data_IF_844074664998
#
_entry.id   IF_844074664998
#
_cell.length_a   1.000
_cell.length_b   1.000
_cell.length_c   1.000
_cell.angle_alpha   90.00
_cell.angle_beta   90.00
_cell.angle_gamma   90.00
#
_symmetry.space_group_name_H-M   'P 1'
#
loop_
_entity.id
_entity.type
_entity.pdbx_description
1 polymer ?
#
# COMPACT_ATOMS: atom_id res chain seq x y z
N UNK A 1 20.07 -5.38 -8.12
CA UNK A 1 19.75 -3.57 -7.58
C UNK A 1 20.37 -4.34 -5.94
N UNK A 2 20.70 -2.80 -5.19
CA UNK A 2 21.31 -3.14 -3.87
C UNK A 2 19.83 -2.55 -3.03
N UNK A 3 19.17 -3.10 -2.25
CA UNK A 3 18.81 -3.37 -1.38
C UNK A 3 19.18 -1.75 0.08
N UNK A 4 18.42 -0.70 -0.17
CA UNK A 4 18.88 0.80 0.14
C UNK A 4 18.15 0.55 1.87
N UNK A 5 16.55 0.14 1.96
CA UNK A 5 15.81 0.18 2.98
C UNK A 5 14.78 -0.65 2.84
N UNK A 6 13.98 -0.56 3.72
CA UNK A 6 12.95 -1.34 3.88
C UNK A 6 11.51 -0.28 5.07
N UNK A 7 10.41 -0.82 4.26
CA UNK A 7 9.50 -0.49 4.75
C UNK A 7 8.97 -1.02 6.23
N UNK A 8 8.42 -0.49 7.19
CA UNK A 8 7.45 -1.11 8.17
C UNK A 8 6.51 -0.40 7.93
N UNK A 9 5.08 -1.06 7.51
CA UNK A 9 4.09 -0.80 7.68
C UNK A 9 2.90 -1.61 8.45
N UNK A 10 1.59 -1.32 8.36
CA UNK A 10 0.32 -1.98 8.50
C UNK A 10 0.25 -2.89 8.59
N UNK A 11 0.58 -3.21 7.18
CA UNK A 11 0.17 -4.65 5.98
C UNK A 11 1.24 -5.82 6.57
N UNK A 12 0.83 -6.40 7.04
CA UNK A 12 1.86 -8.08 7.34
C UNK A 12 1.75 -8.87 6.18
N UNK A 13 0.31 -9.07 5.09
CA UNK A 13 0.20 -9.69 3.86
C UNK A 13 -0.41 -8.10 2.90
N UNK A 14 -0.69 -9.24 1.41
CA UNK A 14 -1.12 -8.40 0.49
C UNK A 14 -2.25 -7.69 0.68
N UNK A 15 -3.21 -8.13 1.42
CA UNK A 15 -4.73 -8.38 1.40
C UNK A 15 -5.03 -7.07 2.13
N UNK A 16 -5.78 -6.17 1.75
CA UNK A 16 -5.85 -4.95 2.14
C UNK A 16 -5.61 -3.78 1.94
N UNK A 17 -3.95 -3.87 1.10
CA UNK A 17 -3.33 -2.82 0.64
C UNK A 17 -4.37 -1.89 -0.47
N UNK A 18 -4.32 -0.40 -0.48
CA UNK A 18 -4.42 0.33 -1.44
C UNK A 18 -3.70 0.10 -2.74
N UNK A 19 -4.37 0.18 -3.68
CA UNK A 19 -3.92 -0.06 -4.84
C UNK A 19 -3.54 0.84 -5.82
N UNK A 20 -3.08 1.87 -4.96
CA UNK A 20 -1.94 2.80 -5.28
C UNK A 20 -1.22 3.77 -4.17
N UNK A 21 -0.38 4.28 -4.27
CA UNK A 21 0.27 5.26 -3.12
C UNK A 21 -0.89 6.55 -3.05
N UNK A 22 -1.73 7.49 -2.02
CA UNK A 22 -1.85 8.66 -1.68
C UNK A 22 -3.74 8.36 -1.87
N UNK A 23 -4.04 6.85 -2.05
CA UNK A 23 -5.80 6.61 -1.95
C UNK A 23 -6.31 7.09 -0.17
N UNK A 24 -5.04 6.28 0.53
CA UNK A 24 -5.34 6.58 2.09
C UNK A 24 -4.54 7.34 2.73
N UNK A 25 -4.30 8.10 2.94
CA UNK A 25 -3.56 9.27 3.33
C UNK A 25 -3.15 8.97 5.00
N UNK A 26 -4.23 8.47 5.35
CA UNK A 26 -3.89 8.45 6.62
C UNK A 26 -3.05 6.74 7.11
N UNK A 27 -2.71 6.21 6.04
CA UNK A 27 -1.92 5.49 6.54
C UNK A 27 -0.32 5.88 6.38
N UNK A 28 -0.04 5.97 8.07
CA UNK A 28 1.73 6.12 7.91
C UNK A 28 2.62 4.59 8.00
N UNK A 29 3.55 4.88 7.55
CA UNK A 29 4.23 4.14 7.76
C UNK A 29 6.04 4.42 8.02
N UNK A 30 6.86 3.58 8.25
CA UNK A 30 8.15 3.65 8.71
C UNK A 30 9.39 3.38 7.95
N UNK A 31 10.29 4.15 6.72
CA UNK A 31 11.02 3.29 6.18
C UNK A 31 12.78 3.90 6.70
N UNK A 32 13.11 2.36 6.67
CA UNK A 32 14.37 1.99 8.08
C UNK A 32 15.68 1.82 6.70
N UNK A 33 16.27 2.38 6.82
CA UNK A 33 17.62 2.13 5.99
C UNK A 33 18.31 1.03 6.43
N UNK A 34 19.23 0.10 5.61
CA UNK A 34 20.06 -1.04 6.16
C UNK A 34 21.06 -0.23 6.87
N UNK A 35 21.77 -1.18 7.56
CA UNK A 35 22.89 -0.18 8.27
C UNK A 35 23.86 0.80 7.33
N UNK A 36 24.17 -0.35 6.22
CA UNK A 36 25.28 0.29 5.33
C UNK A 36 24.46 1.48 5.26
N UNK A 37 23.94 2.05 4.84
CA UNK A 37 23.16 3.45 4.57
C UNK A 37 22.24 4.50 5.63
N UNK A 38 22.47 4.17 6.86
CA UNK A 38 21.94 5.08 7.95
C UNK A 38 23.17 5.90 8.07
N UNK A 39 22.99 6.74 7.30
CA UNK A 39 23.97 7.80 6.89
C UNK A 39 23.24 9.42 7.03
N UNK A 40 23.21 10.01 7.72
CA UNK A 40 22.89 11.37 8.33
C UNK A 40 22.96 12.43 6.67
N UNK A 41 23.87 12.52 6.77
CA UNK A 41 24.09 12.81 5.31
C UNK A 41 23.32 12.55 4.11
N UNK A 42 23.21 11.57 4.07
CA UNK A 42 22.26 11.14 2.84
C UNK A 42 21.10 11.25 2.77
N UNK A 43 20.52 12.27 4.14
CA UNK A 43 19.24 12.10 3.89
C UNK A 43 19.12 13.98 3.85
N UNK A 44 20.06 14.65 3.87
CA UNK A 44 20.57 16.15 4.35
C UNK A 44 19.57 16.85 3.02
N UNK A 45 19.01 17.71 3.08
CA UNK A 45 18.20 18.77 2.27
C UNK A 45 17.06 18.28 1.97
N UNK A 46 16.34 16.28 2.48
CA UNK A 46 15.53 15.77 2.25
C UNK A 46 14.17 16.32 2.72
N UNK A 47 14.39 17.23 3.73
CA UNK A 47 13.23 17.95 4.64
C UNK A 47 12.48 19.10 3.82
N UNK A 48 13.12 19.54 2.96
CA UNK A 48 12.44 20.40 2.08
C UNK A 48 11.47 20.32 0.93
N UNK A 49 11.44 18.57 0.57
CA UNK A 49 10.56 18.42 -0.02
C UNK A 49 9.51 17.49 1.12
N UNK A 50 8.02 17.77 0.54
CA UNK A 50 6.60 17.39 0.83
C UNK A 50 6.33 15.58 0.20
N UNK A 51 7.38 15.39 -0.93
CA UNK A 51 6.85 14.05 -1.34
C UNK A 51 7.54 13.58 -1.67
N UNK A 52 8.23 12.35 -1.64
CA UNK A 52 9.25 11.44 -2.31
C UNK A 52 9.08 10.15 -3.45
N UNK A 53 9.48 9.80 -4.22
CA UNK A 53 9.38 8.92 -4.91
C UNK A 53 10.19 7.53 -4.21
N UNK A 54 9.32 6.35 -4.34
CA UNK A 54 9.81 5.04 -3.45
C UNK A 54 9.88 3.84 -5.00
N UNK A 55 11.24 3.47 -5.26
CA UNK A 55 11.66 2.45 -5.94
C UNK A 55 11.68 1.31 -5.07
N UNK A 56 10.49 0.47 -5.52
CA UNK A 56 10.71 -0.93 -4.52
C UNK A 56 10.60 -2.32 -5.25
N UNK A 57 10.52 -3.55 -4.77
CA UNK A 57 10.60 -4.20 -5.00
C UNK A 57 9.31 -5.65 -4.83
N UNK A 58 8.51 -5.64 -6.00
CA UNK A 58 7.36 -6.75 -5.54
C UNK A 58 7.72 -8.23 -5.23
N UNK A 59 8.49 -8.18 -4.07
CA UNK A 59 9.24 -9.18 -3.71
C UNK A 59 8.57 -11.08 -3.70
N UNK A 60 7.26 -10.88 -3.32
CA UNK A 60 6.38 -11.91 -3.10
C UNK A 60 5.83 -12.08 -4.71
N UNK A 61 6.19 -11.68 -5.63
CA UNK A 61 5.49 -11.29 -6.97
C UNK A 61 6.85 -11.90 -7.96
N UNK A 62 7.89 -12.15 -7.52
CA UNK A 62 9.13 -12.64 -8.39
C UNK A 62 8.62 -13.80 -9.11
N UNK A 63 9.26 -14.04 -10.61
CA UNK A 63 8.29 -15.26 -11.07
C UNK A 63 9.82 -15.73 -12.04
N UNK A 64 10.26 -16.90 -12.30
CA UNK A 64 11.15 -17.37 -13.27
C UNK A 64 10.68 -16.68 -14.75
N UNK A 65 9.29 -16.92 -15.40
CA UNK A 65 8.75 -16.32 -16.41
C UNK A 65 7.96 -15.76 -16.14
N UNK A 66 7.81 -14.14 -16.93
CA UNK A 66 6.96 -13.27 -17.32
C UNK A 66 6.44 -13.57 -18.64
N UNK A 67 5.03 -12.93 -18.51
CA UNK A 67 4.27 -12.60 -20.15
C UNK A 67 3.52 -11.47 -20.14
N UNK A 68 3.90 -11.75 -21.65
CA UNK A 68 3.75 -9.81 -21.96
C UNK A 68 2.52 -9.54 -21.98
N UNK A 69 1.33 -10.04 -21.92
CA UNK A 69 0.17 -9.64 -20.93
C UNK A 69 -0.01 -10.10 -19.93
N UNK A 70 -1.48 -8.95 -19.24
CA UNK A 70 -2.08 -9.57 -17.76
C UNK A 70 -3.43 -9.57 -18.08
N UNK A 71 -3.91 -9.68 -17.12
CA UNK A 71 -5.37 -9.61 -17.00
C UNK A 71 -5.99 -8.31 -15.83
N UNK A 72 -6.23 -7.32 -16.17
CA UNK A 72 -6.26 -6.21 -14.71
C UNK A 72 -7.84 -6.39 -13.81
N UNK A 73 -7.73 -6.43 -12.98
CA UNK A 73 -8.51 -6.97 -12.23
C UNK A 73 -10.09 -5.99 -12.84
N UNK A 74 -9.42 -4.73 -12.87
CA UNK A 74 -10.45 -3.94 -12.76
C UNK A 74 -11.31 -3.64 -13.68
N UNK A 75 -10.81 -4.34 -15.12
CA UNK A 75 -11.34 -4.32 -16.56
C UNK A 75 -12.19 -5.97 -16.12
N UNK A 76 -12.61 -6.71 -15.22
CA UNK A 76 -13.52 -7.67 -14.45
C UNK A 76 -12.87 -9.24 -15.25
N UNK A 77 -11.64 -8.38 -15.21
CA UNK A 77 -10.39 -9.92 -15.28
C UNK A 77 -10.78 -10.80 -16.97
N UNK A 78 -11.61 -10.38 -17.88
CA UNK A 78 -11.56 -10.65 -19.48
C UNK A 78 -10.70 -10.52 -20.47
N UNK A 79 -10.46 -9.03 -20.03
CA UNK A 79 -9.77 -8.29 -20.86
C UNK A 79 -8.33 -8.57 -20.66
N UNK A 80 -7.11 -8.77 -21.76
CA UNK A 80 -5.84 -9.06 -21.53
C UNK A 80 -5.55 -7.28 -22.21
N UNK A 81 -4.12 -7.00 -21.54
CA UNK A 81 -3.71 -6.12 -21.50
C UNK A 81 -2.18 -6.21 -21.35
N UNK A 82 -1.69 -5.59 -22.71
CA UNK A 82 -0.36 -5.56 -22.44
C UNK A 82 0.60 -5.09 -21.36
N UNK A 83 1.13 -5.83 -20.21
CA UNK A 83 2.12 -5.68 -19.12
C UNK A 83 2.60 -4.47 -19.31
N UNK A 84 3.17 -3.78 -20.29
CA UNK A 84 3.47 -2.53 -19.88
C UNK A 84 2.65 -0.88 -19.77
N UNK A 85 0.93 -1.51 -20.25
CA UNK A 85 0.16 -0.59 -20.37
C UNK A 85 -0.34 -0.89 -18.43
N UNK A 86 0.29 -1.31 -18.06
CA UNK A 86 -0.34 -1.80 -16.70
C UNK A 86 0.98 -1.74 -15.38
N UNK A 87 0.42 -1.40 -13.82
CA UNK A 87 0.99 -1.40 -12.95
C UNK A 87 1.33 -3.09 -12.26
N UNK A 88 0.86 -3.93 -12.89
CA UNK A 88 0.99 -5.38 -12.54
C UNK A 88 2.42 -5.65 -11.91
N UNK A 89 2.63 -6.32 -11.18
CA UNK A 89 3.90 -7.01 -10.45
C UNK A 89 4.29 -7.75 -11.29
N UNK A 90 3.36 -8.49 -11.87
CA UNK A 90 3.81 -9.54 -13.07
C UNK A 90 4.60 -8.98 -14.25
N UNK A 91 6.09 -8.48 -13.98
CA UNK A 91 6.92 -7.74 -15.28
C UNK A 91 7.95 -8.34 -15.28
N UNK A 92 9.34 -8.05 -15.85
CA UNK A 92 10.20 -8.49 -15.99
C UNK A 92 11.19 -8.42 -15.03
N UNK A 93 10.99 -6.80 -14.76
CA UNK A 93 11.76 -6.67 -13.41
C UNK A 93 10.38 -6.14 -12.46
N UNK A 94 10.18 -6.54 -11.24
CA UNK A 94 9.01 -6.39 -10.58
C UNK A 94 8.99 -5.20 -9.89
N UNK A 95 9.67 -4.57 -10.03
CA UNK A 95 9.28 -2.94 -9.96
C UNK A 95 8.23 -2.65 -9.36
N UNK A 96 7.96 -1.73 -8.32
CA UNK A 96 7.01 -0.47 -7.70
C UNK A 96 7.84 0.59 -8.06
N UNK A 97 6.60 1.29 -7.81
CA UNK A 97 7.14 3.07 -7.87
C UNK A 97 5.79 3.52 -7.16
N UNK A 98 6.23 4.09 -5.69
CA UNK A 98 4.70 4.59 -5.33
C UNK A 98 5.26 6.14 -4.69
N UNK A 99 4.67 7.27 -4.88
CA UNK A 99 4.69 8.67 -4.84
C UNK A 99 4.28 8.39 -3.05
N UNK A 100 5.12 9.35 -2.13
CA UNK A 100 4.44 9.17 -0.71
C UNK A 100 4.82 10.27 -0.35
N UNK A 101 3.80 10.88 0.89
CA UNK A 101 4.08 11.95 1.49
C UNK A 101 5.08 11.60 2.36
N UNK A 102 5.82 12.59 2.95
CA UNK A 102 7.36 12.76 3.90
C UNK A 102 6.59 13.76 4.89
N UNK A 103 6.31 13.17 6.27
CA UNK A 103 6.16 13.74 7.17
C UNK A 103 7.03 14.11 7.92
N UNK A 104 7.62 13.49 8.18
CA UNK A 104 9.30 13.42 9.29
C UNK A 104 10.33 12.56 8.93
N UNK A 105 11.61 13.27 9.12
CA UNK A 105 12.80 12.85 8.97
C UNK A 105 13.32 12.30 10.67
N UNK A 106 13.11 11.41 10.99
CA UNK A 106 13.73 11.19 12.54
C UNK A 106 15.22 10.93 12.63
N UNK A 107 15.78 11.50 13.16
CA UNK A 107 17.15 11.45 13.66
C UNK A 107 18.07 11.13 14.96
N UNK A 108 16.71 10.68 15.55
CA UNK A 108 17.41 10.54 16.85
C UNK A 108 16.93 9.17 17.21
N UNK A 109 16.21 8.58 16.61
CA UNK A 109 16.23 7.31 16.71
C UNK A 109 17.25 5.97 16.77
N UNK A 110 17.43 4.75 17.83
CA UNK A 110 18.55 3.92 17.45
C UNK A 110 19.14 3.75 15.65
N UNK A 111 17.77 3.74 14.94
CA UNK A 111 17.96 3.17 13.48
C UNK A 111 18.01 4.20 12.61
N UNK A 112 17.98 5.44 13.01
CA UNK A 112 18.42 7.16 11.95
C UNK A 112 19.30 7.16 11.42
N UNK A 113 19.34 7.30 10.28
CA UNK A 113 18.03 8.33 10.01
C UNK A 113 16.67 7.63 9.76
N UNK A 114 15.27 7.65 10.29
CA UNK A 114 14.21 7.13 9.60
C UNK A 114 13.32 8.13 9.24
N UNK A 115 12.46 7.97 7.76
CA UNK A 115 11.76 8.56 7.00
C UNK A 115 10.14 8.05 7.43
N UNK A 116 9.34 9.21 8.25
CA UNK A 116 8.60 8.79 8.66
C UNK A 116 7.58 9.13 7.09
N UNK A 117 6.76 8.14 6.80
CA UNK A 117 5.72 8.83 5.10
C UNK A 117 4.17 8.33 5.55
N UNK A 118 3.36 9.33 4.51
CA UNK A 118 2.31 8.61 4.76
C UNK A 118 1.63 8.16 3.40
N UNK A 119 0.22 7.69 3.40
CA UNK A 119 -0.33 6.76 1.88
C UNK A 119 0.30 6.02 1.52
N UNK A 120 1.28 5.07 1.79
CA UNK A 120 2.26 3.79 1.62
C UNK A 120 1.12 3.19 0.97
N UNK A 121 1.66 2.51 0.11
CA UNK A 121 0.78 0.86 -0.55
C UNK A 121 1.55 -0.32 -0.54
N UNK A 122 2.52 -0.33 0.54
CA UNK A 122 3.41 -1.23 -0.01
C UNK A 122 3.41 -2.54 1.39
N UNK A 123 3.61 -3.24 1.09
CA UNK A 123 3.48 -4.81 2.33
C UNK A 123 4.84 -4.10 3.77
N UNK A 124 4.45 -4.43 4.92
CA UNK A 124 5.70 -4.41 5.56
C UNK A 124 6.67 -5.44 5.35
N UNK A 125 8.24 -4.66 5.38
CA UNK A 125 9.14 -5.51 5.38
C UNK A 125 9.63 -5.60 3.82
N UNK A 126 9.02 -4.98 2.90
CA UNK A 126 9.67 -4.82 1.14
C UNK A 126 10.30 -3.93 1.07
N UNK A 127 11.43 -3.87 0.71
CA UNK A 127 12.82 -3.84 -0.29
C UNK A 127 12.74 -2.72 -0.61
N UNK A 128 13.64 -1.55 -0.24
CA UNK A 128 13.26 -0.13 -1.51
C UNK A 128 14.87 -0.29 -1.43
N UNK A 129 14.73 -0.05 -2.90
CA UNK A 129 16.13 0.07 -3.84
C UNK A 129 17.10 1.50 -4.04
N UNK A 130 15.59 2.61 -4.29
CA UNK A 130 16.05 3.66 -4.55
C UNK A 130 14.80 4.92 -3.66
N UNK A 131 15.84 6.09 -3.40
CA UNK A 131 14.53 7.18 -2.61
C UNK A 131 15.08 8.23 -3.64
N UNK A 132 14.02 9.21 -4.57
CA UNK A 132 13.97 10.31 -4.83
C UNK A 132 13.55 11.00 -4.69
N UNK A 133 13.39 12.49 -4.36
CA UNK A 133 12.56 14.06 -4.15
C UNK A 133 11.29 14.00 -5.40
N UNK A 134 10.17 13.87 -4.61
CA UNK A 134 9.53 14.42 -6.06
C UNK A 134 9.35 16.10 -6.87
N UNK A 135 9.53 16.16 -7.62
CA UNK A 135 9.57 17.77 -8.11
C UNK A 135 8.85 17.67 -9.23
N UNK A 136 7.56 19.09 -8.22
CA UNK A 136 6.24 19.05 -9.12
C UNK A 136 6.67 19.74 -10.49
N UNK A 137 7.60 20.61 -10.88
CA UNK A 137 7.93 21.16 -12.16
C UNK A 137 8.26 20.01 -13.36
N UNK A 138 8.60 18.85 -13.03
CA UNK A 138 8.76 17.36 -13.80
C UNK A 138 8.38 16.88 -13.77
N UNK A 139 7.71 16.05 -12.20
CA UNK A 139 7.04 15.08 -11.93
C UNK A 139 5.02 15.17 -11.91
N UNK A 140 4.28 16.52 -12.17
CA UNK A 140 3.18 16.62 -12.25
C UNK A 140 2.84 17.39 -13.89
N UNK A 141 1.53 16.57 -14.05
CA UNK A 141 1.36 16.49 -15.86
C UNK A 141 0.00 16.24 -15.84
N UNK A 142 -0.78 16.89 -15.49
CA UNK A 142 -2.20 17.28 -15.40
C UNK A 142 -3.28 17.44 -16.23
N UNK A 143 -2.50 17.07 -17.54
CA UNK A 143 -3.44 16.98 -18.74
C UNK A 143 -2.86 15.17 -19.22
N UNK A 144 -2.17 14.74 -18.27
CA UNK A 144 -2.17 13.28 -18.71
C UNK A 144 -2.90 12.57 -18.80
N UNK A 145 -3.23 11.69 -19.91
CA UNK A 145 -3.88 10.31 -20.16
C UNK A 145 -4.11 9.44 -19.52
N UNK A 146 -4.74 9.26 -18.74
CA UNK A 146 -4.67 7.84 -17.49
C UNK A 146 -5.28 6.62 -18.79
N UNK A 147 -5.05 6.42 -19.52
CA UNK A 147 -5.61 5.53 -20.31
C UNK A 147 -7.16 4.37 -19.75
N UNK A 148 -6.66 3.06 -20.21
CA UNK A 148 -7.83 2.60 -19.35
C UNK A 148 -8.51 2.54 -17.86
N UNK A 149 -7.55 3.01 -16.90
CA UNK A 149 -7.59 3.35 -15.52
C UNK A 149 -8.83 4.59 -15.23
N UNK A 150 -8.58 5.46 -15.96
CA UNK A 150 -9.62 6.84 -16.08
C UNK A 150 -11.01 6.06 -16.51
N UNK A 151 -11.56 5.28 -17.14
CA UNK A 151 -12.33 4.39 -17.21
C UNK A 151 -12.95 3.73 -16.31
N UNK A 152 -12.47 3.14 -15.43
CA UNK A 152 -12.93 2.73 -14.33
C UNK A 152 -13.49 3.42 -13.20
N UNK A 153 -14.81 3.49 -13.13
CA UNK A 153 -15.37 4.51 -11.70
C UNK A 153 -14.53 3.78 -10.53
N UNK A 154 -14.41 5.14 -9.70
CA UNK A 154 -13.99 4.30 -8.42
C UNK A 154 -15.16 4.19 -7.26
N UNK A 155 -15.25 2.74 -6.77
CA UNK A 155 -16.67 2.50 -6.26
C UNK A 155 -15.99 2.69 -5.05
N UNK A 156 -16.34 3.35 -3.41
CA UNK A 156 -16.41 3.39 -2.71
C UNK A 156 -17.32 2.64 -2.03
N UNK A 157 -17.07 1.99 -0.86
CA UNK A 157 -17.94 1.45 0.00
C UNK A 157 -18.34 2.65 1.00
N UNK A 158 -19.49 2.37 1.76
CA UNK A 158 -20.06 2.65 3.44
C UNK A 158 -19.11 1.86 4.55
N UNK A 159 -18.77 2.54 5.20
CA UNK A 159 -17.81 1.63 6.34
C UNK A 159 -18.65 2.21 7.44
N UNK A 160 -19.06 0.88 8.25
CA UNK A 160 -19.78 0.46 9.70
C UNK A 160 -19.00 -0.34 10.36
N UNK A 161 -18.50 0.54 11.07
CA UNK A 161 -17.53 -0.52 12.54
C UNK A 161 -18.22 -0.14 13.79
N UNK A 162 -19.47 -1.23 14.63
CA UNK A 162 -19.85 -0.67 15.89
C UNK A 162 -18.92 -0.95 16.58
N UNK A 163 -19.53 -0.22 17.83
CA UNK A 163 -18.75 0.67 18.85
C UNK A 163 -18.07 -0.15 19.66
N UNK A 164 -18.64 -1.69 19.84
CA UNK A 164 -17.84 -2.99 20.55
C UNK A 164 -16.53 -3.37 19.61
N UNK A 165 -16.53 -3.05 18.72
CA UNK A 165 -15.22 -3.49 17.76
C UNK A 165 -14.32 -2.04 17.53
N UNK A 166 -15.21 -0.78 17.93
CA UNK A 166 -14.34 -0.11 17.73
C UNK A 166 -13.17 0.67 18.64
N UNK A 167 -13.85 -0.02 19.69
CA UNK A 167 -13.15 -0.01 21.05
C UNK A 167 -11.93 -0.85 21.06
N UNK A 168 -11.47 -1.34 20.33
CA UNK A 168 -10.63 -2.30 20.31
C UNK A 168 -9.30 -1.98 19.26
N UNK A 169 -9.85 -0.93 18.34
CA UNK A 169 -8.88 -0.59 17.48
C UNK A 169 -8.11 0.86 17.92
N UNK A 170 -6.71 0.94 17.89
CA UNK A 170 -6.17 2.05 18.50
C UNK A 170 -6.51 3.18 17.68
N UNK A 171 -6.25 4.41 18.72
CA UNK A 171 -7.13 5.45 18.27
C UNK A 171 -6.55 6.44 16.97
N UNK A 172 -4.88 5.94 16.89
CA UNK A 172 -4.21 6.63 15.90
C UNK A 172 -4.47 5.58 14.36
N UNK A 173 -5.08 4.37 14.85
CA UNK A 173 -5.15 3.55 13.32
C UNK A 173 -6.40 3.43 13.05
N UNK A 174 -7.51 4.32 13.57
CA UNK A 174 -8.84 4.05 13.19
C UNK A 174 -9.14 4.64 11.89
N UNK A 175 -9.05 6.12 11.86
CA UNK A 175 -9.10 7.06 10.08
C UNK A 175 -8.26 6.49 9.11
N UNK A 176 -7.12 5.40 9.84
CA UNK A 176 -6.67 4.77 8.06
C UNK A 176 -7.11 3.58 8.20
N UNK A 177 -7.62 2.94 9.13
CA UNK A 177 -8.66 1.19 9.20
C UNK A 177 -9.67 1.72 8.09
N UNK A 178 -10.40 2.70 8.63
CA UNK A 178 -11.69 3.32 7.59
C UNK A 178 -11.48 3.33 6.20
N UNK A 179 -10.73 3.82 5.95
CA UNK A 179 -9.66 4.18 4.59
C UNK A 179 -9.60 3.48 3.82
N UNK A 180 -9.35 2.48 4.37
CA UNK A 180 -8.73 0.89 3.87
C UNK A 180 -9.59 0.18 3.80
N UNK A 181 -10.71 0.19 4.48
CA UNK A 181 -12.53 -0.57 4.24
C UNK A 181 -13.32 0.16 3.01
N UNK A 182 -12.93 1.57 3.35
CA UNK A 182 -13.92 2.18 2.14
C UNK A 182 -13.07 1.68 0.82
N UNK A 183 -11.64 1.54 0.58
CA UNK A 183 -11.46 0.88 -0.84
C UNK A 183 -11.81 -0.11 -1.16
N UNK A 184 -13.02 -0.92 -0.58
CA UNK A 184 -13.22 -2.08 -1.32
C UNK A 184 -11.52 -3.11 -1.31
N UNK A 185 -11.36 -3.60 -0.37
CA UNK A 185 -10.00 -4.40 -0.06
C UNK A 185 -10.28 -5.86 -1.16
N UNK A 186 -11.87 -6.43 -1.11
CA UNK A 186 -12.17 -7.84 -1.71
C UNK A 186 -11.13 -7.75 -2.99
N UNK A 187 -10.98 -9.03 -3.24
CA UNK A 187 -10.61 -9.52 -4.92
C UNK A 187 -11.92 -9.02 -6.01
N UNK A 188 -11.49 -8.29 -6.57
CA UNK A 188 -12.78 -7.96 -7.88
C UNK A 188 -13.56 -8.61 -8.29
N UNK A 189 -13.34 -10.02 -8.76
CA UNK A 189 -14.25 -11.00 -8.78
C UNK A 189 -15.13 -12.00 -7.75
N UNK A 190 -15.06 -11.66 -6.49
CA UNK A 190 -15.35 -12.12 -5.25
C UNK A 190 -16.55 -10.97 -4.61
N UNK A 191 -17.87 -11.26 -5.23
CA UNK A 191 -19.35 -10.51 -4.81
C UNK A 191 -20.20 -11.24 -3.99
N UNK A 192 -20.01 -12.04 -2.95
CA UNK A 192 -20.60 -13.31 -2.63
C UNK A 192 -20.60 -12.21 -1.15
N UNK A 193 -22.29 -12.12 -0.74
CA UNK A 193 -22.51 -11.46 0.44
C UNK A 193 -22.36 -11.43 1.53
N UNK A 194 -22.41 -13.10 1.42
CA UNK A 194 -22.72 -13.87 2.65
C UNK A 194 -21.28 -14.16 3.62
N UNK A 195 -20.45 -13.92 2.31
CA UNK A 195 -18.87 -14.16 3.13
C UNK A 195 -18.01 -12.85 3.89
N UNK A 196 -17.55 -13.66 4.82
CA UNK A 196 -17.18 -13.41 5.82
C UNK A 196 -15.07 -12.93 4.97
N UNK A 197 -14.54 -12.19 5.24
CA UNK A 197 -13.04 -11.70 4.54
C UNK A 197 -12.68 -10.91 5.75
N UNK A 198 -11.02 -11.87 6.21
CA UNK A 198 -10.44 -11.61 7.33
C UNK A 198 -9.64 -10.45 6.59
N UNK A 199 -8.79 -9.54 6.94
CA UNK A 199 -7.71 -8.95 6.93
C UNK A 199 -6.79 -8.32 8.02
N UNK A 200 -5.32 -9.04 7.79
CA UNK A 200 -4.64 -8.60 8.80
C UNK A 200 -3.98 -6.83 8.36
N UNK A 201 -4.26 -6.17 9.77
CA UNK A 201 -3.79 -4.30 9.68
C UNK A 201 -3.32 -4.17 10.98
N UNK A 202 -2.19 -3.57 11.06
CA UNK A 202 -1.88 -3.09 12.52
C UNK A 202 -1.92 -3.52 13.60
N UNK A 203 -1.61 -5.39 13.32
CA UNK A 203 -1.21 -6.85 14.52
C UNK A 203 -2.69 -6.85 14.66
N UNK A 204 -3.69 -6.27 13.90
CA UNK A 204 -5.10 -7.11 14.29
C UNK A 204 -5.35 -7.97 12.94
N UNK A 205 -6.35 -8.38 13.34
CA UNK A 205 -7.23 -9.51 12.42
C UNK A 205 -8.66 -9.19 12.14
N UNK A 206 -8.91 -8.25 11.24
CA UNK A 206 -10.05 -7.40 10.98
C UNK A 206 -11.22 -8.01 10.19
N UNK A 207 -12.54 -8.77 10.86
CA UNK A 207 -13.01 -9.45 9.96
C UNK A 207 -14.19 -8.92 9.65
N UNK A 208 -14.62 -8.79 8.34
CA UNK A 208 -15.65 -7.69 7.59
C UNK A 208 -16.72 -8.66 6.46
N UNK A 209 -17.87 -8.01 6.15
CA UNK A 209 -18.75 -8.60 5.40
C UNK A 209 -19.13 -7.09 4.50
N UNK A 210 -19.92 -7.72 3.07
CA UNK A 210 -19.98 -6.74 2.27
C UNK A 210 -21.58 -6.72 1.68
N UNK A 211 -22.25 -6.03 1.88
CA UNK A 211 -23.61 -6.16 1.64
C UNK A 211 -24.61 -4.43 0.95
N UNK A 212 -25.05 -4.83 -0.42
CA UNK A 212 -25.51 -3.47 -0.34
C UNK A 212 -24.82 -2.08 -0.80
N UNK A 213 -23.62 -2.19 -0.80
CA UNK A 213 -22.27 -1.53 -0.81
C UNK A 213 -21.90 -1.18 0.64
N UNK A 214 -22.20 -1.52 1.92
CA UNK A 214 -22.30 -1.21 2.93
C UNK A 214 -20.93 -2.35 3.40
N UNK A 215 -19.96 -2.04 3.81
CA UNK A 215 -18.81 -3.18 4.43
C UNK A 215 -19.50 -2.59 6.02
N UNK A 216 -19.31 -3.76 6.64
CA UNK A 216 -19.81 -3.90 7.86
C UNK A 216 -18.93 -4.56 8.82
N UNK A 217 -18.40 -4.35 9.74
CA UNK A 217 -16.99 -5.12 10.55
C UNK A 217 -17.66 -6.18 11.95
N UNK A 218 -17.48 -7.01 11.62
CA UNK A 218 -17.89 -8.17 11.90
C UNK A 218 -17.13 -8.25 13.67
N UNK A 219 -15.91 -8.57 13.79
CA UNK A 219 -15.03 -9.15 14.57
C UNK A 219 -13.41 -8.55 14.11
N UNK A 220 -13.08 -7.99 15.52
CA UNK A 220 -11.41 -7.58 15.76
C UNK A 220 -10.84 -8.65 16.61
N UNK A 221 -9.83 -9.01 15.99
CA UNK A 221 -9.11 -10.19 16.71
C UNK A 221 -7.28 -9.94 17.01
N UNK A 222 -6.83 -10.01 17.72
CA UNK A 222 -5.51 -10.05 17.47
C UNK A 222 -4.62 -10.90 16.21
N UNK A 223 -4.10 -10.38 15.37
CA UNK A 223 -3.35 -10.98 14.22
C UNK A 223 -2.46 -12.11 15.01
N UNK A 224 -2.34 -13.40 14.86
CA UNK A 224 -1.49 -14.30 14.84
C UNK A 224 -0.62 -14.62 13.14
N UNK A 225 0.26 -14.41 13.10
CA UNK A 225 1.28 -14.35 12.15
C UNK A 225 1.57 -16.06 11.99
N UNK A 226 0.34 -16.61 10.96
CA UNK A 226 0.77 -18.35 10.45
C UNK A 226 2.19 -18.41 10.86
N UNK A 227 2.78 -19.62 11.47
CA UNK A 227 3.77 -20.20 10.77
C UNK A 227 3.88 -20.91 9.62
N UNK A 228 3.68 -20.43 8.79
CA UNK A 228 3.53 -21.33 7.59
C UNK A 228 4.80 -21.24 6.85
N UNK A 229 5.44 -21.96 7.25
CA UNK A 229 6.85 -22.89 6.47
C UNK A 229 6.56 -22.58 5.12
#
# INVERSE_FOLDING_TARGET
MKIIARIRSDFPTKFGIPRQSGRVEELTACIVFEPEYRVREAVKGLEDFSHIWLLWEFSQSIRENWSPTVRPPRLGGNERMGVFATRSPFRPNPVGLSCVKLEKIDLESKEAPVLIVSGADLMDGTPIYDIKPYLPVADCHPEALGGFATKVEQHFLQVEIPEEWKARIPEDKLTALEGVLREDPRPAYQKDPERIYGMPFAGMDVHFQVKNGILTVCEITGYKKSDKI
#
